data_IF_237022370395
#
_entry.id   IF_237022370395
#
_cell.length_a   1.000
_cell.length_b   1.000
_cell.length_c   1.000
_cell.angle_alpha   90.00
_cell.angle_beta   90.00
_cell.angle_gamma   90.00
#
_symmetry.space_group_name_H-M   'P 1'
#
loop_
_entity.id
_entity.type
_entity.pdbx_description
1 polymer ?
#
# COMPACT_ATOMS: atom_id res chain seq x y z
N UNK A 1 21.31 9.61 9.32
CA UNK A 1 21.39 10.45 8.18
C UNK A 1 21.04 8.96 6.83
N UNK A 2 21.84 7.81 6.47
CA UNK A 2 21.97 6.85 5.45
C UNK A 2 20.42 6.43 5.38
N UNK A 3 19.32 6.21 6.48
CA UNK A 3 18.30 5.56 6.17
C UNK A 3 17.53 7.13 5.69
N UNK A 4 17.40 7.87 5.93
CA UNK A 4 16.71 8.98 5.76
C UNK A 4 16.96 9.68 4.33
N UNK A 5 17.86 9.07 3.90
CA UNK A 5 18.41 9.10 2.46
C UNK A 5 17.85 7.45 1.69
N UNK A 6 17.75 6.62 2.04
CA UNK A 6 16.85 5.08 1.58
C UNK A 6 15.56 5.38 1.46
N UNK A 7 14.89 6.32 2.94
CA UNK A 7 13.27 6.15 2.69
C UNK A 7 13.02 7.61 1.69
N UNK A 8 13.85 8.04 1.48
CA UNK A 8 13.29 9.77 0.65
C UNK A 8 13.21 8.82 -0.84
N UNK A 9 14.58 7.84 -0.94
CA UNK A 9 14.90 7.00 -2.48
C UNK A 9 13.64 6.39 -2.80
N UNK A 10 13.53 5.87 -1.90
CA UNK A 10 12.72 4.46 -1.96
C UNK A 10 10.70 5.07 -2.22
N UNK A 11 11.05 6.20 -1.77
CA UNK A 11 9.31 7.02 -2.11
C UNK A 11 9.31 7.48 -3.46
N UNK A 12 10.50 8.72 -4.00
CA UNK A 12 10.70 8.55 -5.48
C UNK A 12 10.43 7.56 -6.05
N UNK A 13 11.43 6.48 -6.21
CA UNK A 13 11.67 5.35 -6.77
C UNK A 13 9.85 4.73 -6.68
N UNK A 14 9.29 4.86 -5.91
CA UNK A 14 7.68 3.78 -5.56
C UNK A 14 6.36 5.08 -6.72
N UNK A 15 6.91 6.16 -6.42
CA UNK A 15 6.26 7.37 -7.32
C UNK A 15 6.55 7.12 -8.59
N UNK A 16 8.01 7.01 -9.08
CA UNK A 16 8.11 6.77 -10.45
C UNK A 16 7.74 5.32 -11.09
N UNK A 17 7.81 4.41 -10.33
CA UNK A 17 6.82 2.99 -10.79
C UNK A 17 5.34 3.38 -11.07
N UNK A 18 4.77 3.82 -9.62
CA UNK A 18 3.33 4.34 -10.04
C UNK A 18 2.95 5.02 -11.57
N UNK A 19 4.23 6.31 -11.53
CA UNK A 19 3.70 6.70 -12.70
C UNK A 19 3.71 6.58 -13.93
N UNK A 20 4.89 5.80 -14.25
CA UNK A 20 5.20 4.97 -15.43
C UNK A 20 4.37 3.94 -15.80
N UNK A 21 3.38 3.10 -14.55
CA UNK A 21 2.23 2.20 -14.89
C UNK A 21 0.74 3.01 -15.16
N UNK A 22 0.50 4.29 -14.62
CA UNK A 22 -0.76 5.14 -14.64
C UNK A 22 -0.11 5.72 -16.17
N UNK A 23 0.75 5.92 -16.57
CA UNK A 23 1.00 6.88 -18.00
C UNK A 23 0.84 5.82 -19.01
N UNK A 24 1.21 4.45 -19.22
CA UNK A 24 1.22 3.26 -19.81
C UNK A 24 -0.13 2.99 -20.09
N UNK A 25 -0.80 3.24 -19.08
CA UNK A 25 -2.00 2.63 -18.96
C UNK A 25 -3.37 3.58 -19.46
N UNK A 26 -2.92 4.75 -19.70
CA UNK A 26 -3.65 6.10 -19.76
C UNK A 26 -4.57 6.81 -18.67
N UNK A 27 -4.27 5.82 -17.12
CA UNK A 27 -5.31 6.33 -16.54
C UNK A 27 -5.11 7.58 -15.66
N UNK A 28 -5.49 8.61 -15.99
CA UNK A 28 -5.26 9.74 -15.22
C UNK A 28 -6.61 10.17 -14.33
N UNK A 29 -7.08 9.61 -14.55
CA UNK A 29 -8.38 9.59 -13.44
C UNK A 29 -7.81 9.24 -12.35
N UNK A 30 -7.15 8.66 -11.84
CA UNK A 30 -6.37 7.71 -10.29
C UNK A 30 -5.29 8.65 -10.34
N UNK A 31 -4.10 9.42 -11.30
CA UNK A 31 -3.40 9.97 -11.00
C UNK A 31 -3.97 11.54 -10.49
N UNK A 32 -5.20 12.38 -10.60
CA UNK A 32 -5.44 13.48 -10.82
C UNK A 32 -6.24 13.41 -9.45
N UNK A 33 -6.64 12.22 -8.92
CA UNK A 33 -7.59 11.83 -7.73
C UNK A 33 -6.06 11.73 -6.33
N UNK A 34 -5.21 11.04 -7.08
CA UNK A 34 -4.50 10.84 -5.87
C UNK A 34 -3.48 12.51 -5.72
N UNK A 35 -3.15 13.30 -6.38
CA UNK A 35 -2.82 14.48 -6.67
C UNK A 35 -3.89 15.28 -5.61
N UNK A 36 -5.12 15.11 -6.08
CA UNK A 36 -6.17 15.72 -5.09
C UNK A 36 -6.05 15.60 -3.49
N UNK A 37 -6.25 13.86 -3.59
CA UNK A 37 -5.67 13.83 -1.98
C UNK A 37 -4.68 13.73 -1.50
N UNK A 38 -3.36 13.98 -2.07
CA UNK A 38 -2.35 14.44 -1.53
C UNK A 38 -2.60 16.01 -1.53
N UNK A 39 -2.57 16.62 -1.82
CA UNK A 39 -3.03 17.96 -1.87
C UNK A 39 -3.87 18.24 -0.48
N UNK A 40 -5.22 17.68 -0.70
CA UNK A 40 -6.58 17.81 0.48
C UNK A 40 -5.15 17.77 2.26
N UNK A 41 -4.98 16.09 2.14
CA UNK A 41 -4.21 15.75 3.25
C UNK A 41 -3.29 16.86 3.24
N UNK A 42 -2.49 17.17 2.23
CA UNK A 42 -1.49 18.64 3.29
C UNK A 42 -2.08 19.72 3.78
N UNK A 43 -2.83 20.25 3.33
CA UNK A 43 -4.31 21.59 3.66
C UNK A 43 -4.24 21.08 5.50
N UNK A 44 -5.02 19.87 5.62
CA UNK A 44 -5.66 19.14 6.69
C UNK A 44 -4.01 18.76 7.74
N UNK A 45 -2.90 18.89 7.37
CA UNK A 45 -1.49 18.04 7.81
C UNK A 45 -1.50 19.71 8.53
N UNK A 46 -1.41 20.53 7.22
CA UNK A 46 -0.50 22.38 8.37
C UNK A 46 -1.52 22.57 9.15
N UNK A 47 -2.30 22.59 9.42
CA UNK A 47 -3.32 22.40 10.74
C UNK A 47 -3.48 21.70 11.96
N UNK A 48 -3.11 20.00 11.63
CA UNK A 48 -2.83 19.34 12.91
C UNK A 48 -1.66 19.55 13.66
N UNK A 49 -0.31 19.43 12.86
CA UNK A 49 1.14 19.25 12.82
C UNK A 49 1.78 20.66 12.20
N UNK A 50 1.25 22.03 12.97
CA UNK A 50 1.92 22.99 11.89
C UNK A 50 3.70 23.14 12.03
N UNK A 51 4.01 23.94 10.67
CA UNK A 51 5.77 23.51 10.68
C UNK A 51 6.25 22.06 10.02
N UNK A 52 5.44 21.37 10.33
CA UNK A 52 6.10 19.38 10.39
C UNK A 52 5.33 19.33 9.28
N UNK A 53 3.78 19.40 8.85
CA UNK A 53 3.84 18.88 8.08
C UNK A 53 2.51 19.85 6.84
N UNK A 54 3.03 20.00 5.60
CA UNK A 54 2.45 20.63 4.74
C UNK A 54 3.05 20.56 3.21
N UNK A 55 2.19 21.05 2.41
CA UNK A 55 2.43 20.68 1.02
C UNK A 55 4.01 21.03 0.77
N UNK A 56 4.70 21.62 1.01
CA UNK A 56 5.80 21.75 0.40
C UNK A 56 6.81 21.21 1.83
N UNK A 57 6.12 20.62 2.64
CA UNK A 57 7.09 19.72 3.19
C UNK A 57 7.52 18.22 3.06
N UNK A 58 8.05 17.52 3.70
CA UNK A 58 8.71 16.38 2.99
C UNK A 58 7.73 15.13 3.52
N UNK A 59 6.91 15.08 4.46
CA UNK A 59 6.01 14.53 5.51
C UNK A 59 4.98 13.63 4.50
N UNK A 60 4.75 14.51 3.54
CA UNK A 60 3.42 13.77 2.58
C UNK A 60 3.82 12.64 1.68
N UNK A 61 5.25 12.96 1.28
CA UNK A 61 5.74 12.39 0.39
C UNK A 61 6.03 10.59 1.01
N UNK A 62 6.03 10.28 2.31
CA UNK A 62 6.15 9.06 3.20
C UNK A 62 4.83 8.12 3.20
N UNK A 63 4.00 8.85 2.93
CA UNK A 63 2.51 7.77 2.54
C UNK A 63 1.85 8.02 1.47
N UNK A 64 2.62 7.74 0.06
CA UNK A 64 2.20 7.60 -0.99
C UNK A 64 0.88 6.59 -0.95
N UNK A 65 1.46 5.32 -0.60
CA UNK A 65 0.33 4.40 -0.43
C UNK A 65 -1.22 4.63 -0.20
N UNK A 66 -1.32 5.47 0.94
CA UNK A 66 -2.79 6.41 1.06
C UNK A 66 -3.33 6.60 0.42
N UNK A 67 -2.35 7.86 -0.62
CA UNK A 67 -3.00 8.39 -1.54
C UNK A 67 -3.64 7.41 -2.81
N UNK A 68 -2.57 6.64 -3.37
CA UNK A 68 -2.39 6.00 -4.26
C UNK A 68 -3.69 4.43 -4.11
N UNK A 69 -3.83 4.55 -2.72
CA UNK A 69 -5.14 3.31 -2.27
C UNK A 69 -6.28 3.97 -2.30
N UNK A 70 -6.36 5.22 -2.26
CA UNK A 70 -7.80 5.62 -2.05
C UNK A 70 -7.80 5.91 -3.34
N UNK A 71 -6.99 7.03 -4.00
CA UNK A 71 -7.39 6.62 -5.73
C UNK A 71 -7.59 5.76 -6.91
N UNK A 72 -7.27 4.76 -6.22
CA UNK A 72 -7.21 3.01 -7.09
C UNK A 72 -8.76 3.03 -7.46
N UNK A 73 -9.49 3.58 -6.22
CA UNK A 73 -10.87 3.35 -6.59
C UNK A 73 -11.27 3.73 -7.97
N UNK A 74 -10.93 4.71 -8.68
CA UNK A 74 -11.00 5.08 -10.38
C UNK A 74 -10.55 3.96 -11.08
N UNK A 75 -9.35 3.11 -10.86
CA UNK A 75 -9.45 1.73 -10.96
C UNK A 75 -10.26 1.04 -11.25
N UNK A 76 -11.00 0.34 -9.72
CA UNK A 76 -11.57 -0.61 -9.57
C UNK A 76 -13.41 -0.01 -10.30
N UNK A 77 -13.81 0.74 -10.77
CA UNK A 77 -15.05 1.14 -10.78
C UNK A 77 -14.90 0.67 -12.49
N UNK A 78 -14.03 1.49 -13.46
CA UNK A 78 -13.89 1.08 -14.67
C UNK A 78 -13.36 -0.36 -15.21
N UNK A 79 -12.43 -0.73 -14.38
CA UNK A 79 -11.25 -1.67 -14.76
C UNK A 79 -11.45 -3.17 -14.28
N UNK A 80 -12.35 -3.30 -13.23
CA UNK A 80 -12.64 -4.58 -11.81
C UNK A 80 -13.98 -5.24 -12.53
N UNK A 81 -13.52 -6.32 -13.05
CA UNK A 81 -14.72 -6.69 -13.68
C UNK A 81 -15.20 -8.40 -13.28
N UNK A 82 -16.16 -8.87 -13.03
CA UNK A 82 -15.92 -10.33 -12.98
C UNK A 82 -16.20 -11.29 -14.01
N UNK A 83 -14.92 -12.66 -13.66
CA UNK A 83 -14.90 -13.36 -15.10
C UNK A 83 -16.18 -14.33 -15.63
N UNK A 84 -16.20 -13.96 -16.66
CA UNK A 84 -17.60 -14.80 -17.25
C UNK A 84 -17.34 -16.00 -17.07
N UNK A 85 -16.72 -16.95 -16.56
CA UNK A 85 -16.29 -17.99 -15.99
C UNK A 85 -17.02 -18.04 -14.67
N UNK A 86 -17.47 -17.04 -13.80
CA UNK A 86 -18.18 -16.96 -13.07
C UNK A 86 -16.92 -16.98 -11.24
N UNK A 87 -16.42 -17.27 -11.59
CA UNK A 87 -15.17 -18.00 -11.29
C UNK A 87 -13.59 -17.12 -10.76
N UNK A 88 -14.29 -15.72 -10.17
CA UNK A 88 -13.24 -14.63 -10.07
C UNK A 88 -13.39 -13.46 -10.62
N UNK A 89 -12.10 -12.75 -10.90
CA UNK A 89 -12.43 -10.80 -11.09
C UNK A 89 -11.33 -11.33 -11.89
N UNK A 90 -11.31 -10.10 -12.67
CA UNK A 90 -10.55 -9.91 -14.26
C UNK A 90 -10.25 -8.39 -13.68
N UNK A 91 -9.08 -8.09 -13.67
CA UNK A 91 -8.32 -6.65 -13.87
C UNK A 91 -8.29 -6.24 -15.51
N UNK A 92 -7.58 -4.60 -15.67
CA UNK A 92 -7.57 -4.35 -17.22
C UNK A 92 -6.39 -5.60 -17.34
N UNK A 93 -6.48 -6.80 -18.72
CA UNK A 93 -5.71 -7.38 -19.50
C UNK A 93 -4.54 -6.87 -20.13
N UNK A 94 -4.51 -5.53 -20.23
CA UNK A 94 -3.74 -4.81 -21.16
C UNK A 94 -2.55 -4.18 -20.57
N UNK A 95 -2.65 -3.90 -19.13
CA UNK A 95 -1.88 -3.53 -18.08
C UNK A 95 -1.85 -4.26 -16.75
N UNK A 96 -1.70 -5.58 -16.61
CA UNK A 96 -2.12 -6.43 -15.69
C UNK A 96 -0.82 -5.62 -14.52
N UNK A 97 0.27 -5.29 -14.55
CA UNK A 97 0.31 -4.99 -13.34
C UNK A 97 0.33 -3.59 -12.79
N UNK A 98 -0.46 -2.89 -13.49
CA UNK A 98 -1.34 -1.59 -12.90
C UNK A 98 -2.80 -2.48 -12.07
N UNK A 99 -3.24 -3.28 -12.11
CA UNK A 99 -4.14 -4.12 -11.81
C UNK A 99 -3.63 -4.60 -10.40
N UNK A 100 -2.20 -5.78 -10.79
CA UNK A 100 -1.63 -6.18 -9.12
C UNK A 100 -0.89 -4.86 -8.61
N UNK A 101 -0.33 -3.61 -8.69
CA UNK A 101 -0.27 -2.83 -7.95
C UNK A 101 -1.63 -2.21 -7.05
N UNK A 102 -2.92 -1.88 -7.58
CA UNK A 102 -4.08 -1.87 -7.00
C UNK A 102 -4.24 -2.56 -6.29
N UNK A 103 -4.41 -3.74 -6.22
CA UNK A 103 -4.81 -4.52 -5.61
C UNK A 103 -3.87 -4.81 -4.44
N UNK A 104 -2.24 -5.38 -4.55
CA UNK A 104 -1.88 -5.49 -3.55
C UNK A 104 -1.63 -4.33 -2.67
N UNK A 105 -1.87 -3.07 -3.01
CA UNK A 105 -2.02 -1.73 -2.09
C UNK A 105 -3.04 -1.78 -1.42
N UNK A 106 -4.25 -1.65 -2.36
CA UNK A 106 -5.25 -1.87 -1.02
C UNK A 106 -5.60 -3.65 -0.25
N UNK A 107 -4.76 -4.80 -0.50
CA UNK A 107 -4.48 -5.79 0.34
C UNK A 107 -3.73 -5.35 1.30
N UNK A 108 -2.60 -4.55 1.33
CA UNK A 108 -2.08 -4.06 2.46
C UNK A 108 -2.53 -3.27 3.47
N UNK A 109 -3.48 -1.97 2.74
CA UNK A 109 -4.45 -1.18 3.58
C UNK A 109 -5.01 -2.07 4.30
N UNK A 110 -5.64 -2.99 3.65
CA UNK A 110 -6.97 -3.26 4.63
C UNK A 110 -6.16 -4.47 5.93
N UNK A 111 -4.85 -5.43 5.43
CA UNK A 111 -4.04 -5.99 6.18
C UNK A 111 -3.62 -4.97 7.65
N UNK A 112 -3.22 -3.63 7.24
CA UNK A 112 -2.77 -2.71 8.02
C UNK A 112 -4.16 -2.26 9.09
N UNK A 113 -5.38 -1.68 8.33
CA UNK A 113 -6.36 -1.22 9.28
C UNK A 113 -6.72 -2.86 10.29
N UNK A 114 -6.75 -3.63 9.70
CA UNK A 114 -7.05 -4.89 10.39
C UNK A 114 -6.37 -5.23 11.68
N UNK A 115 -4.95 -5.33 11.17
CA UNK A 115 -4.21 -5.28 12.82
C UNK A 115 -3.91 -3.87 13.17
N UNK A 116 -4.44 -2.49 13.08
CA UNK A 116 -4.51 -1.80 13.76
C UNK A 116 -5.61 -1.97 14.71
N UNK A 117 -7.01 -2.29 14.27
CA UNK A 117 -8.04 -3.07 15.00
C UNK A 117 -7.80 -3.66 15.83
N UNK A 118 -7.12 -5.06 15.51
CA UNK A 118 -6.64 -6.42 16.60
C UNK A 118 -5.73 -5.74 17.52
N UNK A 119 -4.60 -5.24 17.48
CA UNK A 119 -4.36 -4.38 17.94
C UNK A 119 -4.90 -3.14 19.16
N UNK A 120 -5.99 -2.73 18.78
CA UNK A 120 -6.79 -1.83 19.42
C UNK A 120 -7.65 -2.76 21.03
N UNK A 121 -7.92 -4.16 20.12
CA UNK A 121 -8.98 -4.91 20.90
C UNK A 121 -7.84 -5.81 21.82
N UNK A 122 -6.52 -6.10 21.45
CA UNK A 122 -5.94 -7.21 22.42
C UNK A 122 -4.73 -6.49 23.07
N UNK A 123 -4.25 -5.41 22.73
CA UNK A 123 -3.71 -4.77 23.63
C UNK A 123 -4.30 -3.45 24.48
N UNK A 124 -3.91 -3.28 25.81
CA UNK A 124 -3.92 -1.98 26.53
C UNK A 124 -3.04 -1.28 26.78
N UNK A 125 -2.95 -0.04 27.59
CA UNK A 125 -1.58 0.74 28.40
C UNK A 125 -0.49 0.76 27.49
N UNK A 126 0.35 0.69 27.96
CA UNK A 126 1.63 1.16 27.41
C UNK A 126 2.41 -0.35 26.70
N UNK A 127 1.88 -0.97 26.49
CA UNK A 127 2.10 -1.88 25.29
C UNK A 127 1.31 -1.77 24.02
N UNK A 128 0.22 -1.49 24.46
CA UNK A 128 -0.87 -1.07 23.05
C UNK A 128 0.07 0.45 22.42
N UNK A 129 0.47 1.59 23.28
CA UNK A 129 1.47 2.79 22.26
C UNK A 129 2.73 2.55 22.28
N UNK A 130 3.76 1.33 22.39
CA UNK A 130 4.29 1.15 21.89
C UNK A 130 4.01 -0.12 20.50
N UNK A 131 3.17 -0.60 20.59
CA UNK A 131 2.92 -1.10 19.15
C UNK A 131 2.16 -0.42 18.26
N UNK A 132 1.46 0.35 18.75
CA UNK A 132 1.07 1.58 17.22
C UNK A 132 2.33 2.78 17.01
N UNK A 133 3.34 3.01 17.84
CA UNK A 133 4.35 3.70 17.64
C UNK A 133 5.29 2.89 16.58
N UNK A 134 5.52 1.24 16.27
CA UNK A 134 5.97 0.60 15.56
C UNK A 134 5.14 0.48 14.26
N UNK A 135 3.81 0.12 14.73
CA UNK A 135 2.96 0.60 13.44
C UNK A 135 2.85 1.69 12.70
N UNK A 136 2.88 3.06 13.20
CA UNK A 136 3.29 4.66 12.65
C UNK A 136 4.43 4.50 12.44
N UNK A 137 5.77 4.00 12.20
CA UNK A 137 7.10 3.67 11.97
C UNK A 137 6.93 2.81 10.52
N UNK A 138 6.28 1.84 11.03
CA UNK A 138 5.87 0.79 9.45
C UNK A 138 4.94 1.47 8.23
N UNK A 139 3.79 3.05 8.92
CA UNK A 139 3.27 3.52 7.97
C UNK A 139 3.95 4.60 7.31
N UNK A 140 4.54 5.11 8.26
CA UNK A 140 4.34 6.87 7.94
C UNK A 140 6.19 7.34 8.09
N UNK A 141 6.95 6.97 8.75
CA UNK A 141 8.30 6.99 9.24
C UNK A 141 9.68 6.43 8.75
N UNK A 142 9.10 5.36 8.10
CA UNK A 142 10.36 4.27 7.32
C UNK A 142 9.02 3.82 6.09
N UNK A 143 8.55 4.38 5.07
CA UNK A 143 8.01 3.80 3.96
C UNK A 143 8.65 2.58 3.11
N UNK A 144 10.11 2.69 3.51
CA UNK A 144 10.35 1.54 2.59
C UNK A 144 9.92 0.45 2.75
N UNK A 145 9.85 -0.12 4.05
CA UNK A 145 9.06 -1.74 4.14
C UNK A 145 8.01 -1.63 3.70
N UNK A 146 7.09 -0.72 3.77
CA UNK A 146 5.38 -0.52 2.74
C UNK A 146 5.63 -1.13 1.48
N UNK A 147 6.90 -0.48 0.57
CA UNK A 147 6.96 -0.55 -0.78
C UNK A 147 7.69 -1.72 -0.84
N UNK A 148 8.70 -2.29 -0.23
CA UNK A 148 9.23 -3.68 0.03
C UNK A 148 7.74 -4.74 -0.22
N UNK A 149 7.51 -4.60 1.01
CA UNK A 149 6.29 -5.64 1.66
C UNK A 149 5.30 -5.54 0.06
N UNK A 150 5.34 -4.41 -0.31
CA UNK A 150 3.96 -4.54 -1.68
C UNK A 150 4.75 -5.23 -2.52
N UNK A 151 6.07 -5.12 -3.38
CA UNK A 151 6.27 -5.49 -4.43
C UNK A 151 6.44 -6.82 -3.82
N UNK A 152 7.17 -7.08 -2.82
CA UNK A 152 6.84 -9.05 -2.34
C UNK A 152 4.92 -9.72 -2.81
N UNK A 153 4.28 -8.53 -2.45
CA UNK A 153 2.72 -9.30 -2.70
C UNK A 153 2.52 -9.26 -3.92
N UNK A 154 3.23 -8.05 -4.77
CA UNK A 154 2.92 -8.58 -6.45
C UNK A 154 3.82 -9.59 -6.98
N UNK A 155 4.82 -9.85 -6.27
CA UNK A 155 5.85 -10.77 -6.98
C UNK A 155 5.19 -12.15 -6.51
N UNK A 156 4.58 -11.94 -5.60
CA UNK A 156 4.16 -13.36 -4.87
C UNK A 156 2.97 -13.69 -5.96
N UNK A 157 1.95 -12.54 -5.59
CA UNK A 157 0.76 -12.66 -7.00
C UNK A 157 1.22 -13.26 -7.85
N UNK A 158 1.99 -12.50 -8.85
CA UNK A 158 2.47 -13.18 -10.06
C UNK A 158 3.00 -14.14 -10.69
N UNK A 159 3.91 -14.26 -9.52
CA UNK A 159 4.57 -16.06 -9.85
C UNK A 159 3.25 -17.29 -9.68
N UNK A 160 2.78 -17.42 -8.49
CA UNK A 160 1.47 -17.61 -8.16
C UNK A 160 0.42 -18.01 -9.40
N UNK A 161 0.18 -17.33 -10.44
CA UNK A 161 -0.87 -16.85 -11.64
C UNK A 161 0.05 -17.46 -12.18
N UNK A 162 1.28 -16.58 -12.81
CA UNK A 162 2.12 -17.30 -14.18
C UNK A 162 2.23 -18.69 -14.14
N UNK A 163 2.78 -18.63 -12.56
CA UNK A 163 4.05 -20.05 -12.93
C UNK A 163 3.35 -21.10 -12.46
N UNK A 164 2.21 -20.81 -11.30
CA UNK A 164 1.33 -22.31 -10.71
C UNK A 164 0.68 -22.23 -11.82
N UNK A 165 -0.31 -21.83 -11.64
CA UNK A 165 -1.70 -21.41 -12.06
C UNK A 165 -1.64 -21.36 -13.79
N UNK A 166 -0.99 -20.95 -14.54
CA UNK A 166 -0.78 -20.81 -15.98
C UNK A 166 -2.10 -19.52 -16.34
N UNK A 167 -2.24 -19.26 -15.49
CA UNK A 167 -3.65 -18.08 -15.99
C UNK A 167 -2.52 -16.56 -15.75
N UNK A 168 -3.66 -15.90 -16.92
CA UNK A 168 -2.77 -14.15 -16.82
C UNK A 168 -2.78 -13.74 -15.47
N UNK A 169 -2.07 -12.69 -15.02
CA UNK A 169 -1.60 -11.86 -13.84
C UNK A 169 -2.81 -10.79 -13.71
N UNK A 170 -3.82 -10.67 -14.75
CA UNK A 170 -4.87 -9.62 -14.57
C UNK A 170 -6.11 -10.24 -13.66
N UNK A 171 -6.04 -11.70 -13.38
CA UNK A 171 -7.19 -12.60 -13.21
C UNK A 171 -7.09 -12.75 -11.45
N UNK A 172 -8.13 -12.49 -10.48
CA UNK A 172 -7.93 -12.86 -9.34
C UNK A 172 -9.03 -13.27 -8.59
N UNK A 173 -8.43 -15.03 -8.30
CA UNK A 173 -9.50 -15.39 -7.69
C UNK A 173 -9.94 -15.16 -6.05
N UNK A 174 -11.11 -15.05 -5.60
CA UNK A 174 -11.90 -15.00 -4.21
C UNK A 174 -10.68 -15.40 -3.26
N UNK A 175 -10.51 -17.12 -3.32
CA UNK A 175 -9.31 -17.48 -2.16
C UNK A 175 -8.00 -16.89 -2.53
N UNK A 176 -7.61 -16.12 -3.60
CA UNK A 176 -6.44 -15.49 -3.80
C UNK A 176 -5.98 -13.95 -3.08
N UNK A 177 -7.19 -13.45 -3.51
CA UNK A 177 -7.23 -12.14 -2.42
C UNK A 177 -7.36 -12.26 -1.16
N UNK A 178 -8.22 -13.25 -0.35
CA UNK A 178 -8.15 -13.33 0.67
C UNK A 178 -6.86 -13.91 1.43
N UNK A 179 -5.99 -14.96 0.80
CA UNK A 179 -4.38 -15.10 0.84
C UNK A 179 -3.80 -13.90 0.83
N UNK A 180 -4.06 -13.31 0.23
CA UNK A 180 -3.41 -11.82 -0.45
C UNK A 180 -3.27 -10.69 0.90
N UNK A 181 -4.66 -11.11 1.32
CA UNK A 181 -4.59 -10.03 2.47
C UNK A 181 -4.01 -10.52 3.63
N UNK A 182 -4.06 -11.88 3.85
CA UNK A 182 -3.66 -12.41 5.08
C UNK A 182 -2.15 -12.82 4.85
N UNK A 183 -1.22 -13.30 3.86
CA UNK A 183 0.34 -13.19 3.45
C UNK A 183 0.22 -11.50 3.68
N UNK A 184 -0.33 -10.24 3.35
CA UNK A 184 0.05 -8.86 3.59
C UNK A 184 -0.02 -8.72 5.62
N UNK A 185 -0.58 -9.25 6.09
CA UNK A 185 -1.03 -8.97 7.49
C UNK A 185 0.07 -9.67 8.03
N UNK A 186 0.52 -11.46 7.42
CA UNK A 186 1.78 -11.56 8.08
C UNK A 186 2.95 -11.35 7.90
N UNK A 187 3.24 -10.46 7.13
CA UNK A 187 4.38 -9.51 6.65
C UNK A 187 4.61 -8.52 7.83
N UNK A 188 3.53 -7.87 7.64
CA UNK A 188 3.27 -6.48 8.69
C UNK A 188 3.77 -6.65 9.98
N UNK A 189 2.83 -7.73 9.76
CA UNK A 189 2.99 -8.10 11.82
C UNK A 189 4.82 -8.58 12.23
N UNK A 190 5.19 -9.03 10.85
CA UNK A 190 7.09 -9.55 11.07
C UNK A 190 7.83 -8.22 11.26
N UNK A 191 7.49 -7.42 10.42
CA UNK A 191 7.91 -6.09 10.11
C UNK A 191 7.56 -4.95 11.59
N UNK A 192 6.17 -5.31 11.86
CA UNK A 192 5.85 -4.83 12.85
C UNK A 192 6.69 -4.70 14.21
N UNK A 193 7.03 -6.30 14.91
CA UNK A 193 7.53 -6.84 15.82
C UNK A 193 9.09 -6.61 15.43
N UNK A 194 9.72 -6.33 14.28
CA UNK A 194 11.34 -5.91 14.44
C UNK A 194 11.62 -5.15 14.82
N UNK A 195 10.18 -3.54 14.46
CA UNK A 195 10.20 -2.55 14.48
C UNK A 195 10.36 -2.09 16.01
N UNK A 196 9.12 -2.87 17.07
CA UNK A 196 9.14 -2.80 18.05
C UNK A 196 10.37 -3.00 18.49
N UNK A 197 11.08 -3.91 18.37
CA UNK A 197 12.69 -4.30 19.01
C UNK A 197 13.56 -3.10 18.90
N UNK A 198 13.39 -2.52 17.30
CA UNK A 198 13.92 -1.28 17.59
C UNK A 198 13.76 0.03 18.84
N UNK A 199 12.29 -0.26 18.91
CA UNK A 199 12.29 1.19 19.96
C UNK A 199 12.37 1.07 21.62
N UNK A 200 12.24 -0.74 21.63
CA UNK A 200 12.57 -1.07 23.13
C UNK A 200 14.01 -0.90 23.20
N UNK A 201 14.91 -0.54 22.47
CA UNK A 201 16.67 -0.12 22.51
C UNK A 201 17.04 1.24 23.85
#
# INVERSE_FOLDING_TARGET
MILLHLDFLSALLYAAVFLFLIFRAGMLQWFWASIALWLGISVLGVKLMPGMWGMTRAAPLFIPHFYLTLGSIFFFIGYWNRKTDGNGWQADPEHPLLGLFAVSNVSMTLAFVGICALVHYCFSGTVQVFVFAALLKLYALKPVYWFVLQFVLMAVAYVHRCGIDRQPPSTFGGSQLRLGVLAAMLMQVAVTAMLLAEIGR
#
